data_IF_116198162944
#
_entry.id   IF_116198162944
#
_cell.length_a   1.000
_cell.length_b   1.000
_cell.length_c   1.000
_cell.angle_alpha   90.00
_cell.angle_beta   90.00
_cell.angle_gamma   90.00
#
_symmetry.space_group_name_H-M   'P 1'
#
loop_
_entity.id
_entity.type
_entity.pdbx_description
1 polymer ?
#
# COMPACT_ATOMS: atom_id res chain seq x y z
N UNK A 1 -3.67 25.84 10.18
CA UNK A 1 -4.71 25.46 10.68
C UNK A 1 -4.70 23.60 10.33
N UNK A 2 -4.65 22.53 10.93
CA UNK A 2 -4.74 21.66 11.20
C UNK A 2 -6.39 21.59 9.57
N UNK A 3 -6.90 20.83 8.76
CA UNK A 3 -8.03 20.48 8.91
C UNK A 3 -8.83 19.60 9.32
N UNK A 4 -9.70 18.94 10.05
CA UNK A 4 -10.45 18.11 10.81
C UNK A 4 -10.15 17.24 9.99
N UNK A 5 -9.74 15.82 10.41
CA UNK A 5 -9.37 14.39 9.64
C UNK A 5 -10.70 13.94 8.96
N UNK A 6 -10.52 14.12 8.03
CA UNK A 6 -11.74 12.96 7.21
C UNK A 6 -10.86 11.54 7.36
N UNK A 7 -12.09 10.83 7.37
CA UNK A 7 -11.66 9.30 7.95
C UNK A 7 -11.14 8.97 5.92
N UNK A 8 -11.74 9.22 4.74
CA UNK A 8 -11.57 8.99 3.81
C UNK A 8 -10.21 9.41 3.43
N UNK A 9 -9.42 10.23 3.75
CA UNK A 9 -8.40 10.60 3.51
C UNK A 9 -7.11 9.67 4.29
N UNK A 10 -7.57 9.04 5.36
CA UNK A 10 -6.65 8.06 6.11
C UNK A 10 -7.01 6.35 5.60
N UNK A 11 -8.43 6.16 5.39
CA UNK A 11 -8.30 4.86 4.79
C UNK A 11 -7.51 4.36 3.69
N UNK A 12 -7.25 4.60 2.92
CA UNK A 12 -6.21 3.82 1.86
C UNK A 12 -4.98 3.68 2.69
N UNK A 13 -4.24 4.69 3.33
CA UNK A 13 -2.83 4.55 4.41
C UNK A 13 -3.34 3.35 5.47
N UNK A 14 -4.46 3.55 5.96
CA UNK A 14 -4.93 2.80 7.44
C UNK A 14 -4.28 0.86 6.57
N UNK A 15 -5.34 1.05 5.14
CA UNK A 15 -5.77 -0.30 4.61
C UNK A 15 -4.47 -1.13 4.06
N UNK A 16 -3.29 -0.04 3.69
CA UNK A 16 -1.70 -0.39 3.38
C UNK A 16 -1.18 -0.63 4.82
N UNK A 17 -1.53 0.17 5.40
CA UNK A 17 -0.71 -0.43 6.77
C UNK A 17 -1.06 -1.46 7.90
N UNK A 18 -2.35 -2.05 7.27
CA UNK A 18 -3.25 -3.20 8.00
C UNK A 18 -2.59 -4.27 6.85
N UNK A 19 -2.53 -4.56 6.07
CA UNK A 19 -1.99 -5.95 4.92
C UNK A 19 -0.55 -5.75 5.01
N UNK A 20 0.27 -4.98 5.39
CA UNK A 20 1.68 -4.32 5.43
C UNK A 20 2.26 -5.27 6.61
N UNK A 21 1.55 -5.13 8.01
CA UNK A 21 1.83 -5.55 8.71
C UNK A 21 1.36 -7.34 9.33
N UNK A 22 0.26 -8.03 8.32
CA UNK A 22 -0.06 -9.09 7.78
C UNK A 22 0.39 -9.60 6.84
N UNK A 23 1.20 -9.50 6.08
CA UNK A 23 2.09 -10.19 4.81
C UNK A 23 3.13 -10.03 5.10
N UNK A 24 3.88 -8.84 5.24
CA UNK A 24 5.51 -9.10 5.24
C UNK A 24 5.53 -9.79 6.62
N UNK A 25 6.61 -11.01 6.56
CA UNK A 25 7.65 -11.49 7.38
C UNK A 25 8.43 -10.71 8.30
N UNK A 26 7.95 -9.82 8.78
CA UNK A 26 9.65 -8.75 9.48
C UNK A 26 10.24 -9.92 10.55
N UNK A 27 9.12 -10.78 11.54
CA UNK A 27 9.97 -11.15 12.50
C UNK A 27 10.91 -12.52 12.01
N UNK A 28 11.28 -12.81 10.80
CA UNK A 28 12.37 -13.86 10.73
C UNK A 28 13.66 -12.44 9.74
N UNK A 29 13.40 -11.39 9.92
CA UNK A 29 14.67 -10.47 9.73
C UNK A 29 15.58 -9.82 10.33
N UNK A 30 16.78 -10.03 10.66
CA UNK A 30 17.73 -9.97 11.56
C UNK A 30 18.50 -8.85 11.68
N UNK A 31 18.06 -8.09 10.31
CA UNK A 31 18.99 -6.51 10.07
C UNK A 31 18.19 -5.47 9.72
N UNK A 32 18.22 -4.63 10.13
CA UNK A 32 17.43 -3.40 9.64
C UNK A 32 17.35 -2.93 8.08
N UNK A 33 18.28 -3.59 7.32
CA UNK A 33 18.18 -4.09 5.97
C UNK A 33 17.54 -4.75 5.55
N UNK A 34 17.39 -6.05 6.00
CA UNK A 34 16.64 -6.80 5.33
C UNK A 34 15.01 -6.53 5.29
N UNK A 35 14.91 -5.81 7.11
CA UNK A 35 13.28 -5.31 7.26
C UNK A 35 12.97 -4.33 5.96
N UNK A 36 14.34 -3.39 6.03
CA UNK A 36 13.90 -2.42 4.32
C UNK A 36 13.58 -3.05 3.09
N UNK A 37 14.42 -4.33 2.38
CA UNK A 37 14.54 -4.42 1.24
C UNK A 37 12.79 -5.44 1.69
N UNK A 38 12.53 -5.83 2.47
CA UNK A 38 10.91 -6.31 2.70
C UNK A 38 9.69 -5.83 2.43
N UNK A 39 10.34 -4.23 3.00
CA UNK A 39 9.09 -3.25 2.54
C UNK A 39 8.95 -2.81 1.99
N UNK A 40 10.36 -2.07 0.86
CA UNK A 40 10.03 -1.96 -0.88
C UNK A 40 9.44 -3.09 -1.44
N UNK A 41 9.98 -4.18 -1.11
CA UNK A 41 9.24 -5.41 -2.27
C UNK A 41 7.76 -5.39 -1.63
N UNK A 42 7.55 -5.46 -0.57
CA UNK A 42 6.09 -5.23 -0.43
C UNK A 42 5.38 -3.53 -0.74
N UNK A 43 6.25 -2.78 -0.99
CA UNK A 43 5.70 -1.51 -1.76
C UNK A 43 5.28 -1.88 -3.08
N UNK A 44 6.22 -2.48 -3.59
CA UNK A 44 6.12 -2.45 -5.20
C UNK A 44 5.24 -3.50 -5.61
N UNK A 45 4.88 -4.65 -4.05
CA UNK A 45 3.80 -5.73 -4.84
C UNK A 45 2.44 -5.25 -4.68
N UNK A 46 2.51 -4.15 -3.61
CA UNK A 46 0.98 -3.81 -3.33
C UNK A 46 0.66 -2.59 -4.13
N UNK A 47 1.46 -1.62 -4.66
CA UNK A 47 1.43 -0.49 -5.75
C UNK A 47 1.03 -1.08 -7.11
N UNK A 48 2.21 -2.30 -7.64
CA UNK A 48 2.40 -2.69 -9.18
C UNK A 48 1.43 -4.40 -9.39
N UNK A 49 0.87 -5.18 -8.19
CA UNK A 49 0.90 -6.64 -9.08
C UNK A 49 -0.89 -7.32 -7.39
N UNK A 50 -1.07 -6.04 -6.54
CA UNK A 50 -2.08 -6.63 -5.73
C UNK A 50 -3.41 -5.70 -6.24
N UNK A 51 -4.14 -6.40 -6.97
CA UNK A 51 -5.91 -6.17 -7.55
C UNK A 51 -6.44 -5.91 -6.29
N UNK A 52 -7.25 -4.86 -6.06
CA UNK A 52 -8.02 -3.91 -4.81
C UNK A 52 -9.62 -4.32 -5.31
N UNK A 53 -10.79 -5.18 -4.66
CA UNK A 53 -11.78 -5.04 -5.31
C UNK A 53 -12.74 -3.55 -5.42
N UNK A 54 -11.98 -2.56 -4.41
CA UNK A 54 -12.77 -1.21 -4.44
C UNK A 54 -12.18 -0.10 -5.47
N UNK A 55 -11.30 -0.90 -6.29
CA UNK A 55 -10.18 -0.46 -7.46
C UNK A 55 -10.72 -1.21 -8.92
N UNK A 56 -12.09 -1.89 -9.00
CA UNK A 56 -12.92 -2.14 -9.80
C UNK A 56 -11.51 -3.55 -10.11
N UNK A 57 -10.76 -4.16 -9.45
CA UNK A 57 -10.20 -5.27 -9.31
C UNK A 57 -8.51 -4.74 -10.39
N UNK A 58 -8.64 -3.28 -10.43
CA UNK A 58 -7.06 -3.12 -10.70
C UNK A 58 -5.97 -2.58 -9.89
N UNK A 59 -4.69 -2.72 -9.67
CA UNK A 59 -3.77 -2.46 -8.76
C UNK A 59 -3.74 -0.78 -8.43
N UNK A 60 -3.57 -0.21 -7.33
CA UNK A 60 -3.20 1.19 -7.44
C UNK A 60 -2.71 1.80 -8.57
N UNK A 61 -1.50 1.59 -9.14
CA UNK A 61 -0.96 2.15 -10.43
C UNK A 61 -1.95 1.68 -11.19
N UNK A 62 -2.35 1.18 -11.61
CA UNK A 62 -3.44 0.85 -12.71
C UNK A 62 -4.57 1.52 -13.11
N UNK A 63 -5.39 1.86 -11.87
CA UNK A 63 -6.28 2.67 -11.46
C UNK A 63 -5.80 4.39 -11.44
N UNK A 64 -4.85 4.42 -11.00
CA UNK A 64 -4.32 5.62 -11.12
C UNK A 64 -3.54 6.35 -12.61
N UNK A 65 -3.66 5.66 -13.14
CA UNK A 65 -3.16 6.04 -14.71
C UNK A 65 -3.67 5.76 -15.64
N UNK A 66 -5.28 4.84 -15.02
CA UNK A 66 -6.53 5.09 -15.87
C UNK A 66 -7.10 6.31 -15.59
N UNK A 67 -7.40 7.05 -14.38
CA UNK A 67 -7.72 8.22 -14.06
C UNK A 67 -7.21 9.34 -14.70
N UNK A 68 -6.10 9.30 -14.82
CA UNK A 68 -4.90 10.62 -15.66
C UNK A 68 -5.08 10.10 -17.36
N UNK A 69 -5.48 9.61 -17.80
CA UNK A 69 -5.77 9.34 -19.42
C UNK A 69 -6.82 10.16 -19.73
N UNK A 70 -7.89 10.89 -18.49
CA UNK A 70 -9.13 11.74 -18.79
C UNK A 70 -8.55 13.05 -18.68
#
# INVERSE_FOLDING_TARGET
MSRRGNCWDNAPQESFFGHLKDEVNYKSCTTLEEIKNSIDDYIDYYNNYRCQWNLKKLTPVKYRNQLLAV
#
